data_IF_653241586262
#
_entry.id   IF_653241586262
#
_cell.length_a   1.000
_cell.length_b   1.000
_cell.length_c   1.000
_cell.angle_alpha   90.00
_cell.angle_beta   90.00
_cell.angle_gamma   90.00
#
_symmetry.space_group_name_H-M   'P 1'
#
loop_
_entity.id
_entity.type
_entity.pdbx_description
1 polymer ?
#
# COMPACT_ATOMS: atom_id res chain seq x y z
N UNK A 1 5.88 -13.91 -41.57
CA UNK A 1 5.18 -12.80 -40.86
C UNK A 1 4.62 -14.25 -39.78
N UNK A 2 4.81 -15.42 -39.79
CA UNK A 2 4.60 -16.38 -38.60
C UNK A 2 5.45 -16.07 -37.11
N UNK A 3 6.66 -15.97 -37.70
CA UNK A 3 7.85 -15.49 -36.15
C UNK A 3 7.50 -14.56 -35.97
N UNK A 4 6.75 -13.37 -36.47
CA UNK A 4 7.18 -12.02 -35.42
C UNK A 4 6.02 -12.02 -34.91
N UNK A 5 4.95 -12.81 -35.42
CA UNK A 5 3.50 -12.97 -34.60
C UNK A 5 3.79 -13.56 -33.24
N UNK A 6 4.67 -15.07 -33.49
CA UNK A 6 5.53 -15.44 -32.44
C UNK A 6 6.12 -14.75 -31.21
N UNK A 7 6.67 -13.93 -31.91
CA UNK A 7 7.56 -13.04 -31.24
C UNK A 7 6.94 -12.11 -29.89
N UNK A 8 5.77 -11.75 -30.58
CA UNK A 8 4.89 -10.48 -29.95
C UNK A 8 4.01 -11.42 -29.37
N UNK A 9 3.66 -12.39 -29.16
CA UNK A 9 2.87 -13.38 -28.25
C UNK A 9 3.84 -14.09 -27.14
N UNK A 10 4.44 -14.22 -27.37
CA UNK A 10 6.07 -14.59 -26.26
C UNK A 10 5.98 -13.19 -25.13
N UNK A 11 6.08 -12.26 -25.38
CA UNK A 11 5.65 -10.42 -24.58
C UNK A 11 4.77 -10.80 -24.22
N UNK A 12 3.65 -11.05 -24.43
CA UNK A 12 2.19 -10.68 -24.17
C UNK A 12 2.54 -11.57 -22.75
N UNK A 13 2.69 -13.28 -22.75
CA UNK A 13 2.83 -13.86 -21.61
C UNK A 13 3.96 -13.49 -20.86
N UNK A 14 4.82 -13.25 -20.88
CA UNK A 14 6.19 -13.49 -20.07
C UNK A 14 6.38 -12.20 -19.15
N UNK A 15 5.73 -10.91 -19.21
CA UNK A 15 5.30 -10.07 -19.05
C UNK A 15 4.24 -10.06 -17.63
N UNK A 16 3.25 -10.78 -17.68
CA UNK A 16 2.35 -10.69 -16.58
C UNK A 16 2.47 -11.02 -15.23
N UNK A 17 3.22 -12.02 -15.41
CA UNK A 17 3.82 -12.90 -14.02
C UNK A 17 4.58 -11.72 -13.43
N UNK A 18 5.82 -11.27 -13.55
CA UNK A 18 6.35 -9.94 -12.97
C UNK A 18 6.00 -9.02 -12.43
N UNK A 19 4.77 -8.65 -13.43
CA UNK A 19 4.29 -7.65 -13.02
C UNK A 19 3.35 -7.75 -11.69
N UNK A 20 2.95 -9.30 -12.16
CA UNK A 20 2.10 -9.55 -10.64
C UNK A 20 3.15 -9.69 -9.64
N UNK A 21 4.24 -10.01 -9.18
CA UNK A 21 5.53 -9.75 -8.27
C UNK A 21 5.56 -8.60 -8.10
N UNK A 22 5.86 -7.74 -8.82
CA UNK A 22 5.98 -6.34 -8.58
C UNK A 22 4.84 -5.63 -7.75
N UNK A 23 3.77 -5.82 -8.35
CA UNK A 23 2.36 -5.16 -7.53
C UNK A 23 2.03 -6.26 -6.65
N UNK A 24 2.58 -7.41 -6.27
CA UNK A 24 2.47 -7.46 -4.81
C UNK A 24 3.39 -7.28 -3.75
N UNK A 25 4.67 -7.32 -4.52
CA UNK A 25 5.40 -6.61 -3.50
C UNK A 25 5.32 -5.04 -3.09
N UNK A 26 4.72 -4.12 -3.85
CA UNK A 26 4.27 -2.92 -3.72
C UNK A 26 2.99 -2.84 -2.15
N UNK A 27 1.95 -3.58 -2.72
CA UNK A 27 0.99 -3.88 -1.88
C UNK A 27 1.34 -4.23 -0.29
N UNK A 28 2.55 -5.10 -0.70
CA UNK A 28 2.23 -5.10 0.95
C UNK A 28 3.36 -4.32 1.62
N UNK A 29 3.83 -3.30 0.94
CA UNK A 29 4.87 -2.08 1.44
C UNK A 29 3.66 -1.40 1.44
N UNK A 30 2.67 -0.75 1.24
CA UNK A 30 1.89 0.47 1.36
C UNK A 30 0.73 -0.16 2.39
N UNK A 31 0.42 -1.57 2.53
CA UNK A 31 -0.83 -1.79 3.54
C UNK A 31 0.30 -1.60 4.71
N UNK A 32 1.41 -1.49 5.00
CA UNK A 32 2.67 -1.37 5.77
C UNK A 32 2.31 -0.06 6.31
N UNK A 33 2.73 0.48 5.54
CA UNK A 33 2.86 1.79 5.82
C UNK A 33 1.25 2.77 6.07
N UNK A 34 0.22 2.42 5.52
CA UNK A 34 -1.09 2.66 6.20
C UNK A 34 -1.21 2.08 7.44
N UNK A 35 -1.26 1.16 8.18
CA UNK A 35 -0.79 0.65 9.27
C UNK A 35 -0.07 1.65 10.42
N UNK A 36 1.22 1.70 10.05
CA UNK A 36 2.08 2.49 10.60
C UNK A 36 1.36 3.97 10.92
N UNK A 37 1.28 4.58 9.66
CA UNK A 37 0.46 6.12 10.00
C UNK A 37 -0.74 5.59 10.62
N UNK A 38 -1.83 5.08 10.29
CA UNK A 38 -2.89 4.66 11.70
C UNK A 38 -2.36 4.60 12.85
N UNK A 39 -1.49 3.60 13.13
CA UNK A 39 -0.88 3.09 14.84
C UNK A 39 -0.22 4.81 14.82
N UNK A 40 -0.01 5.40 14.59
CA UNK A 40 0.47 7.08 14.98
C UNK A 40 -0.54 8.16 15.45
N UNK A 41 -1.19 7.82 14.37
CA UNK A 41 -2.57 8.34 15.08
C UNK A 41 -3.50 7.73 16.23
N UNK A 42 -3.50 6.91 16.24
CA UNK A 42 -4.42 5.90 16.95
C UNK A 42 -3.67 5.85 18.24
N UNK A 43 -2.30 5.31 18.56
CA UNK A 43 -2.33 4.47 19.52
C UNK A 43 -0.71 5.12 20.39
N UNK A 44 -1.18 6.07 21.36
CA UNK A 44 -0.56 6.58 22.81
C UNK A 44 -0.73 7.82 23.18
N UNK A 45 -0.73 8.06 24.33
CA UNK A 45 -0.87 9.33 24.62
C UNK A 45 -0.52 10.40 23.97
N UNK A 46 0.21 10.42 23.10
CA UNK A 46 0.80 11.72 22.19
C UNK A 46 0.18 11.54 20.80
N UNK A 47 -1.23 10.47 20.49
CA UNK A 47 -1.82 9.84 19.37
C UNK A 47 -2.50 11.60 18.99
N UNK A 48 -2.60 11.86 17.92
CA UNK A 48 -3.14 13.36 17.42
C UNK A 48 -4.87 13.48 17.53
N UNK A 49 -5.47 11.90 17.63
CA UNK A 49 -6.86 12.11 18.08
C UNK A 49 -6.85 11.81 19.64
N UNK A 50 -6.15 11.40 20.34
CA UNK A 50 -6.38 11.44 22.18
C UNK A 50 -5.63 12.87 22.85
N UNK A 51 -4.95 14.22 21.85
CA UNK A 51 -4.63 14.88 22.19
C UNK A 51 -5.89 16.42 21.50
N UNK A 52 -6.71 15.70 20.86
CA UNK A 52 -7.96 16.28 20.57
C UNK A 52 -8.98 15.69 21.80
N UNK A 53 -9.35 14.93 21.58
CA UNK A 53 -10.17 14.39 22.84
C UNK A 53 -9.99 14.86 24.40
N UNK A 54 -8.76 14.93 24.15
CA UNK A 54 -8.11 15.56 25.74
C UNK A 54 -8.53 17.04 25.75
N UNK A 55 -8.42 17.51 24.82
CA UNK A 55 -8.23 19.28 25.10
C UNK A 55 -10.45 19.29 24.69
N UNK A 56 -10.76 18.79 24.01
CA UNK A 56 -12.27 18.57 24.02
C UNK A 56 -12.93 18.26 25.50
N UNK A 57 -12.39 17.54 25.77
CA UNK A 57 -12.74 16.84 27.83
C UNK A 57 -12.23 17.62 28.71
N UNK A 58 -11.14 18.55 28.54
CA UNK A 58 -10.90 19.98 29.26
C UNK A 58 -11.96 20.81 29.09
N UNK A 59 -12.99 21.49 28.07
CA UNK A 59 -13.48 22.28 27.89
C UNK A 59 -14.85 22.13 28.57
N UNK A 60 -15.25 21.08 28.88
CA UNK A 60 -16.31 20.63 29.42
C UNK A 60 -16.19 20.74 31.26
#
# INVERSE_FOLDING_TARGET
MERMIQLLKEEEGQSMVEYGIILALISVVAIGVVQAIGKKLSNGTDGAFDKVDSALGSVK
#
